data_IF_141319730054
#
_entry.id   IF_141319730054
#
_cell.length_a   1.000
_cell.length_b   1.000
_cell.length_c   1.000
_cell.angle_alpha   90.00
_cell.angle_beta   90.00
_cell.angle_gamma   90.00
#
_symmetry.space_group_name_H-M   'P 1'
#
loop_
_entity.id
_entity.type
_entity.pdbx_description
1 polymer ?
#
# COMPACT_ATOMS: atom_id res chain seq x y z
N UNK A 1 -24.64 11.42 -6.30
CA UNK A 1 -24.23 11.19 -5.26
C UNK A 1 -22.59 10.86 -5.04
N UNK A 2 -22.66 11.10 -3.87
CA UNK A 2 -21.08 10.99 -2.85
C UNK A 2 -20.38 9.91 -3.37
N UNK A 3 -19.47 9.81 -3.92
CA UNK A 3 -18.29 8.64 -3.70
C UNK A 3 -16.99 8.86 -3.69
N UNK A 4 -16.36 7.66 -2.39
CA UNK A 4 -14.87 7.93 -2.24
C UNK A 4 -14.04 7.62 -3.16
N UNK A 5 -12.67 9.03 -3.63
CA UNK A 5 -11.74 8.72 -4.48
C UNK A 5 -10.73 8.24 -4.06
N UNK A 6 -10.52 8.47 -2.82
CA UNK A 6 -8.92 8.07 -2.63
C UNK A 6 -8.41 8.09 -0.87
N UNK A 7 -7.37 7.75 -0.76
CA UNK A 7 -7.01 7.75 0.76
C UNK A 7 -5.91 9.57 1.11
N UNK A 8 -5.82 9.55 2.26
CA UNK A 8 -4.71 10.59 2.22
C UNK A 8 -3.42 9.73 3.16
N UNK A 9 -2.58 9.66 2.66
CA UNK A 9 -1.32 9.20 3.61
C UNK A 9 -0.88 10.43 4.95
N UNK A 10 -0.47 9.52 6.00
CA UNK A 10 -0.43 10.58 7.34
C UNK A 10 0.21 11.85 6.79
N UNK A 11 1.15 11.98 5.96
CA UNK A 11 2.07 13.63 5.13
C UNK A 11 0.47 14.06 4.47
N UNK A 12 -0.84 13.80 4.45
CA UNK A 12 -1.63 14.22 3.60
C UNK A 12 -1.18 14.44 2.03
N UNK A 13 -0.83 13.58 1.15
CA UNK A 13 -0.49 13.49 -0.02
C UNK A 13 -1.81 12.67 -0.34
N UNK A 14 -2.65 13.11 -1.59
CA UNK A 14 -3.80 12.17 -2.33
C UNK A 14 -3.24 11.12 -2.79
N UNK A 15 -4.02 9.84 -3.04
CA UNK A 15 -3.80 8.77 -3.35
C UNK A 15 -4.89 8.54 -4.03
N UNK A 16 -5.12 8.17 -5.06
CA UNK A 16 -6.22 7.66 -5.93
C UNK A 16 -6.51 5.89 -5.55
N UNK A 17 -7.45 5.44 -5.02
CA UNK A 17 -7.73 3.97 -5.73
C UNK A 17 -6.96 3.47 -6.78
N UNK A 18 -6.17 2.50 -6.13
CA UNK A 18 -5.13 1.33 -6.32
C UNK A 18 -3.91 2.20 -6.75
N UNK A 19 -3.37 3.10 -5.87
CA UNK A 19 -2.29 3.86 -5.93
C UNK A 19 -1.65 3.21 -4.50
N UNK A 20 -0.61 3.29 -4.63
CA UNK A 20 0.74 2.58 -3.72
C UNK A 20 1.86 3.89 -3.31
N UNK A 21 2.15 3.93 -2.26
CA UNK A 21 3.56 4.16 -1.61
C UNK A 21 4.15 3.15 -0.45
N UNK A 22 5.22 3.35 -0.55
CA UNK A 22 6.22 2.40 0.55
C UNK A 22 6.50 3.23 1.91
N UNK A 23 6.19 3.06 2.83
CA UNK A 23 6.58 3.64 4.11
C UNK A 23 7.05 2.76 5.31
N UNK A 24 8.39 2.72 5.65
CA UNK A 24 8.91 2.24 6.80
C UNK A 24 9.09 0.55 6.41
N UNK A 25 9.29 0.20 4.98
CA UNK A 25 9.26 -1.21 4.33
C UNK A 25 8.11 -2.48 3.86
N UNK A 26 7.44 -1.18 3.98
CA UNK A 26 5.84 -1.65 3.08
C UNK A 26 5.14 -0.92 2.39
N UNK A 27 5.35 -2.19 1.12
CA UNK A 27 4.01 -1.10 0.15
C UNK A 27 2.67 -1.03 0.74
N UNK A 28 1.85 -0.27 0.72
CA UNK A 28 0.61 0.37 1.09
C UNK A 28 -0.10 0.65 0.14
N UNK A 29 -1.00 -0.13 -0.14
CA UNK A 29 -2.03 0.38 -1.22
C UNK A 29 -3.54 0.90 -0.49
N UNK A 30 -4.00 2.17 -1.51
CA UNK A 30 -5.02 2.49 -1.14
C UNK A 30 -6.35 1.63 -1.95
N UNK A 31 -7.33 0.99 -1.28
CA UNK A 31 -7.98 0.30 -1.46
C UNK A 31 -9.45 0.48 -1.27
N UNK A 32 -10.68 0.33 -2.16
CA UNK A 32 -11.76 0.67 -1.72
C UNK A 32 -12.53 -0.95 -1.29
N UNK A 33 -12.79 -1.21 -0.32
CA UNK A 33 -13.50 -2.24 -0.09
C UNK A 33 -15.04 -2.51 -0.49
N UNK A 34 -15.13 -3.88 -0.51
CA UNK A 34 -16.48 -4.23 -0.91
C UNK A 34 -17.69 -3.76 -0.37
N UNK A 35 -17.40 -3.29 1.06
CA UNK A 35 -18.21 -2.51 1.71
C UNK A 35 -18.67 -1.04 1.58
N UNK A 36 -17.55 -0.34 0.81
CA UNK A 36 -17.54 0.91 0.55
C UNK A 36 -16.31 1.86 0.85
N UNK A 37 -15.88 1.25 1.84
CA UNK A 37 -15.06 2.11 3.06
C UNK A 37 -13.47 2.30 2.29
N UNK A 38 -12.86 2.98 2.40
CA UNK A 38 -11.36 2.90 1.96
C UNK A 38 -10.72 2.58 2.73
N UNK A 39 -9.70 1.93 2.94
CA UNK A 39 -8.93 1.62 3.70
C UNK A 39 -7.04 1.18 3.18
N UNK A 40 -6.30 1.23 3.98
CA UNK A 40 -5.16 0.52 3.25
C UNK A 40 -5.13 -0.88 3.52
N UNK A 41 -4.20 -1.40 2.48
CA UNK A 41 -3.89 -2.67 2.22
C UNK A 41 -2.65 -3.21 2.21
N UNK A 42 -1.71 -3.62 3.40
CA UNK A 42 -0.90 -4.02 3.01
C UNK A 42 -0.32 -5.01 1.99
N UNK A 43 1.00 -4.86 0.82
CA UNK A 43 0.56 -5.64 -0.60
C UNK A 43 1.83 -6.71 -0.70
N UNK A 44 2.96 -5.85 -0.08
CA UNK A 44 4.44 -6.48 -0.19
C UNK A 44 5.09 -5.64 1.31
N UNK A 45 6.01 -6.29 1.52
CA UNK A 45 7.42 -6.28 1.67
C UNK A 45 8.16 -5.71 0.95
N UNK A 46 9.20 -4.31 1.72
CA UNK A 46 9.93 -3.91 0.55
C UNK A 46 11.57 -3.65 1.54
N UNK A 47 12.03 -4.68 1.80
CA UNK A 47 13.36 -4.57 2.54
C UNK A 47 14.20 -3.90 1.68
N UNK A 48 14.39 -3.20 0.38
CA UNK A 48 15.57 -2.21 0.01
C UNK A 48 14.75 -1.72 -1.32
N UNK A 49 14.99 -0.36 -1.48
CA UNK A 49 14.33 0.30 -2.38
C UNK A 49 14.69 -0.78 -3.67
N UNK A 50 13.06 -1.12 -4.36
CA UNK A 50 13.24 -1.46 -5.92
C UNK A 50 12.83 -2.95 -5.43
N UNK A 51 13.20 -3.34 -4.08
CA UNK A 51 12.92 -4.81 -3.96
C UNK A 51 11.27 -5.31 -3.42
N UNK A 52 10.53 -6.20 -4.17
CA UNK A 52 9.28 -6.47 -3.85
C UNK A 52 8.55 -7.50 -3.31
N UNK A 53 8.93 -8.38 -1.99
CA UNK A 53 7.94 -9.62 -1.80
C UNK A 53 6.62 -9.31 -1.78
N UNK A 54 5.45 -10.25 -2.15
CA UNK A 54 4.26 -9.89 -2.18
C UNK A 54 3.95 -11.35 -0.62
N UNK A 55 2.77 -10.94 -0.48
CA UNK A 55 2.27 -12.42 0.59
C UNK A 55 2.72 -13.48 0.38
N UNK A 56 3.01 -14.19 0.88
CA UNK A 56 3.79 -15.52 1.11
C UNK A 56 5.00 -15.80 0.16
N UNK A 57 5.75 -14.74 -0.11
CA UNK A 57 7.13 -14.42 -0.69
C UNK A 57 7.96 -15.02 0.38
N UNK A 58 9.05 -15.09 -0.11
CA UNK A 58 10.27 -15.32 0.98
C UNK A 58 11.61 -14.62 0.67
N UNK A 59 12.44 -14.14 1.27
CA UNK A 59 13.82 -13.47 0.65
C UNK A 59 15.17 -14.03 1.26
N UNK A 60 15.97 -14.18 1.04
CA UNK A 60 17.41 -14.22 1.88
C UNK A 60 17.98 -12.68 2.42
N UNK A 61 18.24 -12.37 3.19
CA UNK A 61 18.92 -11.21 3.64
C UNK A 61 20.47 -11.59 2.79
N UNK A 62 21.35 -10.24 2.71
CA UNK A 62 22.54 -10.26 2.48
C UNK A 62 23.69 -10.31 3.86
N UNK A 63 24.37 -11.37 3.33
CA UNK A 63 25.32 -11.80 4.39
C UNK A 63 26.10 -10.82 4.83
#
# INVERSE_FOLDING_TARGET
>A
MLEPKGCFTPTNNELYIGDKYVENGYEIECVLDKDGYLQFAFTACVPKQGERYKIGETWEDEQ
#
